data_IF_056273034970
#
_entry.id   IF_056273034970
#
_cell.length_a   1.000
_cell.length_b   1.000
_cell.length_c   1.000
_cell.angle_alpha   90.00
_cell.angle_beta   90.00
_cell.angle_gamma   90.00
#
_symmetry.space_group_name_H-M   'P 1'
#
loop_
_entity.id
_entity.type
_entity.pdbx_description
1 polymer ?
#
# COMPACT_ATOMS: atom_id res chain seq x y z
N UNK A 1 -14.40 -7.76 -11.37
CA UNK A 1 -14.10 -5.98 -11.17
C UNK A 1 -13.11 -5.68 -11.91
N UNK A 2 -13.22 -4.73 -12.39
CA UNK A 2 -11.88 -3.98 -13.25
C UNK A 2 -11.70 -2.66 -12.39
N UNK A 3 -9.88 -3.08 -12.57
CA UNK A 3 -9.30 -1.72 -11.30
C UNK A 3 -9.51 -0.41 -12.29
N UNK A 4 -9.75 0.28 -11.31
CA UNK A 4 -10.27 1.92 -11.76
C UNK A 4 -9.14 2.49 -12.71
N UNK A 5 -9.49 3.22 -13.57
CA UNK A 5 -8.27 4.07 -13.80
C UNK A 5 -7.85 5.62 -13.43
N UNK A 6 -8.79 5.85 -12.86
CA UNK A 6 -8.90 7.15 -11.80
C UNK A 6 -7.94 7.30 -10.89
N UNK A 7 -7.41 8.92 -11.36
CA UNK A 7 -6.32 8.91 -10.44
C UNK A 7 -4.94 9.27 -11.11
N UNK A 8 -3.85 9.61 -10.45
CA UNK A 8 -2.73 10.09 -11.76
C UNK A 8 -1.97 8.80 -11.79
N UNK A 9 -1.71 8.65 -13.27
CA UNK A 9 -1.20 7.52 -13.75
C UNK A 9 0.70 7.54 -13.94
N UNK A 10 1.41 8.87 -13.80
CA UNK A 10 2.85 8.92 -13.02
C UNK A 10 2.41 8.41 -11.57
N UNK A 11 2.03 8.59 -10.66
CA UNK A 11 2.20 8.57 -8.94
C UNK A 11 2.08 6.66 -9.30
N UNK A 12 0.58 6.21 -9.71
CA UNK A 12 0.71 4.93 -10.08
C UNK A 12 2.06 4.17 -10.64
N UNK A 13 2.18 4.99 -11.40
CA UNK A 13 3.74 4.05 -12.09
C UNK A 13 5.36 4.29 -11.11
N UNK A 14 5.07 5.27 -10.92
CA UNK A 14 6.40 5.20 -9.56
C UNK A 14 5.96 3.89 -8.33
N UNK A 15 4.62 4.27 -7.71
CA UNK A 15 4.45 3.46 -6.63
C UNK A 15 4.87 1.91 -6.71
N UNK A 16 4.43 1.55 -7.97
CA UNK A 16 4.44 0.13 -8.57
C UNK A 16 5.78 -0.67 -8.04
N UNK A 17 6.59 -0.24 -7.67
CA UNK A 17 8.00 -1.33 -7.16
C UNK A 17 8.01 -1.12 -5.68
N UNK A 18 7.79 0.41 -5.57
CA UNK A 18 7.82 0.50 -3.63
C UNK A 18 6.87 -0.63 -3.40
N UNK A 19 5.37 -0.54 -3.62
CA UNK A 19 4.48 -1.17 -2.96
C UNK A 19 4.96 -2.84 -3.16
N UNK A 20 5.58 -3.36 -4.39
CA UNK A 20 6.38 -4.91 -4.61
C UNK A 20 7.47 -5.22 -3.65
N UNK A 21 8.41 -3.61 -3.29
CA UNK A 21 9.40 -3.93 -2.50
C UNK A 21 8.46 -4.06 -0.58
N UNK A 22 7.36 -3.16 -0.43
CA UNK A 22 7.06 -3.42 0.42
C UNK A 22 5.90 -4.54 1.14
N UNK A 23 5.79 -5.32 -0.05
CA UNK A 23 4.75 -6.71 0.54
C UNK A 23 5.87 -7.87 0.81
N UNK A 24 7.13 -7.46 0.12
CA UNK A 24 8.49 -8.49 0.65
C UNK A 24 8.89 -7.95 2.19
N UNK A 25 9.06 -6.73 2.28
CA UNK A 25 10.00 -6.54 3.04
C UNK A 25 8.98 -5.78 4.92
N UNK A 26 7.70 -5.73 4.34
CA UNK A 26 7.26 -4.44 5.55
C UNK A 26 5.83 -5.73 6.02
N UNK A 27 5.97 -5.97 6.97
CA UNK A 27 4.94 -7.07 7.61
C UNK A 27 3.30 -6.65 7.82
N UNK A 28 2.78 -5.26 8.09
CA UNK A 28 1.63 -4.94 7.74
C UNK A 28 0.97 -4.28 6.11
N UNK A 29 2.14 -4.34 5.38
CA UNK A 29 1.56 -4.50 4.00
C UNK A 29 1.66 -5.68 3.49
N UNK A 30 2.64 -6.27 3.78
CA UNK A 30 2.26 -8.09 3.37
C UNK A 30 1.21 -8.78 3.99
N UNK A 31 0.86 -8.31 4.92
CA UNK A 31 -0.35 -8.81 5.60
C UNK A 31 -2.03 -8.11 4.85
N UNK A 32 -1.92 -7.29 4.99
CA UNK A 32 -3.09 -6.51 4.05
C UNK A 32 -3.04 -7.33 2.19
N UNK A 33 -1.85 -7.45 1.76
CA UNK A 33 -1.78 -8.47 0.48
C UNK A 33 -2.64 -9.77 0.77
N UNK A 34 -1.85 -10.38 1.61
CA UNK A 34 -1.72 -11.77 1.76
C UNK A 34 -3.70 -11.81 2.21
N UNK A 35 -4.22 -10.70 2.58
CA UNK A 35 -5.75 -11.04 2.93
C UNK A 35 -6.53 -10.71 1.38
N UNK A 36 -6.02 -9.57 1.25
CA UNK A 36 -6.69 -9.58 -0.06
C UNK A 36 -6.86 -10.71 -1.75
N UNK A 37 -4.81 -10.97 -1.58
CA UNK A 37 -4.92 -12.07 -2.59
C UNK A 37 -6.03 -13.59 -2.03
N UNK A 38 -6.41 -13.90 -0.48
CA UNK A 38 -6.92 -14.76 0.01
C UNK A 38 -8.47 -14.45 -0.36
N UNK A 39 -8.75 -13.68 0.06
CA UNK A 39 -10.45 -13.31 -0.70
C UNK A 39 -10.42 -12.40 -1.96
N UNK A 40 -9.45 -12.91 -3.21
CA UNK A 40 -9.66 -12.53 -4.50
C UNK A 40 -8.43 -13.23 -5.08
N UNK A 41 -8.47 -14.88 -5.29
CA UNK A 41 -7.13 -15.72 -5.89
C UNK A 41 -7.42 -15.28 -7.04
N UNK A 42 -7.68 -15.20 -7.91
CA UNK A 42 -7.87 -14.95 -9.11
C UNK A 42 -7.33 -13.57 -10.03
N UNK A 43 -7.08 -12.44 -8.83
CA UNK A 43 -6.76 -11.15 -9.22
C UNK A 43 -5.53 -10.71 -8.18
N UNK A 44 -4.63 -10.87 -7.83
CA UNK A 44 -3.16 -10.63 -7.51
C UNK A 44 -2.68 -9.11 -7.56
N UNK A 45 -3.01 -8.83 -8.39
CA UNK A 45 -2.93 -7.20 -8.76
C UNK A 45 -3.87 -6.40 -7.88
N UNK A 46 -5.01 -6.95 -7.28
CA UNK A 46 -5.58 -6.34 -6.02
C UNK A 46 -5.39 -5.77 -4.86
N UNK A 47 -4.83 -7.03 -4.72
CA UNK A 47 -3.63 -6.56 -3.71
C UNK A 47 -2.76 -5.50 -3.59
N UNK A 48 -1.70 -5.55 -4.86
CA UNK A 48 -0.66 -4.75 -5.18
C UNK A 48 -1.29 -3.36 -5.19
N UNK A 49 -2.78 -3.38 -5.60
CA UNK A 49 -3.11 -1.53 -6.16
C UNK A 49 -3.40 -1.01 -4.54
N UNK A 50 -3.96 -2.04 -3.43
CA UNK A 50 -4.38 -1.62 -1.85
C UNK A 50 -2.90 -1.23 -1.34
N UNK A 51 -1.73 -2.11 -1.30
CA UNK A 51 -0.59 -1.82 -0.82
C UNK A 51 0.00 -0.59 -1.19
N UNK A 52 -0.19 -0.33 -2.71
CA UNK A 52 0.11 1.83 -3.27
C UNK A 52 -0.52 2.50 -2.75
N UNK A 53 -2.05 2.39 -2.43
CA UNK A 53 -3.02 3.06 -2.06
C UNK A 53 -2.55 3.07 -0.28
N UNK A 54 -1.88 2.09 0.52
CA UNK A 54 -1.30 1.99 1.74
C UNK A 54 -0.63 3.02 1.72
N UNK A 55 0.81 2.82 1.14
CA UNK A 55 1.75 3.81 0.97
C UNK A 55 1.53 5.07 0.85
N UNK A 56 0.79 5.84 0.00
CA UNK A 56 1.04 6.56 -0.21
C UNK A 56 0.11 7.55 0.52
N UNK A 57 -0.86 6.35 1.36
CA UNK A 57 -1.62 7.15 2.75
C UNK A 57 -0.25 7.45 3.95
N UNK A 58 0.33 6.48 3.63
CA UNK A 58 1.79 6.92 4.80
C UNK A 58 2.38 7.77 4.69
N UNK A 59 2.99 7.61 3.42
CA UNK A 59 3.31 9.04 3.18
C UNK A 59 3.02 10.25 3.48
N UNK A 60 1.95 10.54 3.39
CA UNK A 60 0.81 11.60 2.92
C UNK A 60 1.28 11.87 4.69
N UNK A 61 0.42 11.18 5.56
CA UNK A 61 0.58 11.18 7.07
C UNK A 61 1.77 11.59 7.79
N UNK A 62 3.12 11.02 7.33
CA UNK A 62 4.04 11.11 7.74
C UNK A 62 4.82 12.47 7.33
N UNK A 63 3.98 12.80 5.95
CA UNK A 63 5.00 14.64 5.58
C UNK A 63 3.93 15.26 6.02
N UNK A 64 2.70 14.89 6.39
CA UNK A 64 2.11 16.04 6.98
C UNK A 64 1.99 16.47 8.72
N UNK A 65 2.54 15.40 9.55
CA UNK A 65 2.90 15.43 10.66
C UNK A 65 4.03 15.27 11.23
N UNK A 66 5.21 15.41 9.41
CA UNK A 66 6.99 16.09 10.09
C UNK A 66 7.16 14.95 11.12
N UNK A 67 6.23 13.42 10.54
CA UNK A 67 7.19 12.73 11.92
C UNK A 67 8.17 11.77 10.56
N UNK A 68 9.14 11.16 11.39
CA UNK A 68 9.53 9.62 10.83
C UNK A 68 9.24 8.45 10.58
N UNK A 69 9.32 7.81 9.75
CA UNK A 69 8.32 6.35 9.76
C UNK A 69 9.49 5.45 10.78
N UNK A 70 7.98 5.09 11.65
CA UNK A 70 8.27 4.17 13.00
C UNK A 70 7.31 2.92 12.00
N UNK A 71 8.21 1.85 12.39
CA UNK A 71 7.85 0.39 12.13
C UNK A 71 6.58 -0.07 13.07
N UNK A 72 6.94 0.10 14.41
CA UNK A 72 6.08 0.07 15.34
C UNK A 72 5.41 1.12 16.31
N UNK A 73 5.12 2.17 15.67
CA UNK A 73 4.00 3.07 15.21
C UNK A 73 2.37 2.57 16.10
N UNK A 74 2.53 2.70 17.52
CA UNK A 74 1.08 2.14 17.91
C UNK A 74 -0.20 3.36 17.60
N UNK A 75 -1.15 3.48 17.22
CA UNK A 75 -2.04 3.80 17.06
C UNK A 75 -2.75 4.47 18.51
N UNK A 76 -2.36 6.01 19.14
CA UNK A 76 -2.82 6.15 20.60
C UNK A 76 -4.42 6.79 20.06
N UNK A 77 -5.43 6.64 20.19
CA UNK A 77 -7.19 7.47 20.06
C UNK A 77 -7.20 8.28 21.47
#
# INVERSE_FOLDING_TARGET
TRISKQGNTRIRGCLYMPALSAVRSNEPIRNLHLRICERNPSTKMKGIIAAMRKLLVLIFVLWKKDEPYDPNHVWQA
#
